data_IF_035266995059
#
_entry.id   IF_035266995059
#
_cell.length_a   1.000
_cell.length_b   1.000
_cell.length_c   1.000
_cell.angle_alpha   90.00
_cell.angle_beta   90.00
_cell.angle_gamma   90.00
#
_symmetry.space_group_name_H-M   'P 1'
#
loop_
_entity.id
_entity.type
_entity.pdbx_description
1 polymer ?
#
# COMPACT_ATOMS: atom_id res chain seq x y z
N UNK A 1 16.46 4.03 38.95
CA UNK A 1 15.65 3.49 38.93
C UNK A 1 14.81 3.92 37.69
N UNK A 2 15.04 4.11 36.13
CA UNK A 2 14.66 4.70 35.14
C UNK A 2 13.50 4.02 34.41
N UNK A 3 12.86 4.19 34.25
CA UNK A 3 11.60 3.39 33.25
C UNK A 3 11.56 3.83 32.05
N UNK A 4 12.16 2.52 31.22
CA UNK A 4 12.64 2.85 30.13
C UNK A 4 10.95 3.01 29.21
N UNK A 5 11.05 3.96 28.63
CA UNK A 5 9.18 3.79 27.70
C UNK A 5 9.47 3.65 26.77
N UNK A 6 8.85 2.39 26.02
CA UNK A 6 8.40 1.57 25.18
C UNK A 6 8.07 2.10 23.68
N UNK A 7 7.95 3.37 24.04
CA UNK A 7 7.46 4.05 22.87
C UNK A 7 7.55 4.55 21.66
N UNK A 8 8.79 5.20 21.70
CA UNK A 8 9.39 5.40 20.38
C UNK A 8 10.28 5.20 19.60
N UNK A 9 9.84 3.29 19.14
CA UNK A 9 10.26 2.70 18.51
C UNK A 9 9.52 2.01 17.34
N UNK A 10 8.52 2.56 17.04
CA UNK A 10 7.37 2.31 16.03
C UNK A 10 7.15 3.65 14.64
N UNK A 11 7.69 4.85 15.08
CA UNK A 11 7.71 5.88 14.26
C UNK A 11 8.48 6.11 13.54
N UNK A 12 9.68 5.39 13.13
CA UNK A 12 10.59 5.51 12.20
C UNK A 12 9.86 4.99 10.96
N UNK A 13 9.03 4.43 10.49
CA UNK A 13 8.77 4.12 9.20
C UNK A 13 8.79 4.75 8.13
N UNK A 14 9.60 5.17 7.27
CA UNK A 14 9.87 5.91 6.22
C UNK A 14 8.37 6.75 5.42
N UNK A 15 8.07 7.31 5.27
CA UNK A 15 7.25 8.25 5.03
C UNK A 15 8.28 8.53 3.41
N UNK A 16 7.84 8.45 2.91
CA UNK A 16 8.30 7.37 1.33
C UNK A 16 8.49 8.98 1.05
N UNK A 17 9.42 9.72 -0.04
CA UNK A 17 9.09 11.10 -0.44
C UNK A 17 7.99 11.32 -1.12
N UNK A 18 7.72 10.34 -2.16
CA UNK A 18 6.43 10.78 -3.22
C UNK A 18 4.98 10.73 -1.94
N UNK A 19 5.25 9.88 -1.57
CA UNK A 19 3.61 10.38 -0.03
C UNK A 19 3.40 11.57 0.23
N UNK A 20 4.88 12.40 0.54
CA UNK A 20 4.57 13.73 0.85
C UNK A 20 4.23 14.75 -0.34
N UNK A 21 4.40 14.46 -1.50
CA UNK A 21 4.25 15.30 -2.42
C UNK A 21 2.49 15.00 -2.51
N UNK A 22 1.96 13.77 -2.46
CA UNK A 22 0.33 13.76 -2.34
C UNK A 22 -0.04 14.48 -1.50
N UNK A 23 -0.06 14.37 -0.27
CA UNK A 23 -0.17 15.12 0.99
C UNK A 23 -1.12 16.39 0.69
N UNK A 24 -0.13 17.06 -0.22
CA UNK A 24 -0.25 18.90 -0.62
C UNK A 24 -1.28 18.62 -1.82
N UNK A 25 -1.82 17.67 -2.82
CA UNK A 25 -2.46 17.62 -3.71
C UNK A 25 -4.20 17.49 -3.65
N UNK A 26 -4.48 17.49 -1.85
CA UNK A 26 -6.01 17.44 -1.50
C UNK A 26 -7.02 16.71 -2.50
N UNK A 27 -6.61 15.40 -2.72
CA UNK A 27 -7.35 14.03 -3.41
C UNK A 27 -7.44 12.56 -3.40
N UNK A 28 -6.43 12.50 -2.09
CA UNK A 28 -6.35 11.35 -1.86
C UNK A 28 -7.40 10.59 -0.79
N UNK A 29 -8.23 10.07 -1.40
CA UNK A 29 -9.25 9.31 -0.87
C UNK A 29 -8.27 7.92 -0.04
N UNK A 30 -7.67 8.71 1.25
CA UNK A 30 -6.89 7.41 2.14
C UNK A 30 -7.90 6.52 3.15
N UNK A 31 -6.90 5.07 2.92
CA UNK A 31 -7.96 4.73 3.90
C UNK A 31 -8.21 5.04 5.27
N UNK A 32 -9.16 4.72 5.96
CA UNK A 32 -9.81 4.77 7.15
C UNK A 32 -8.13 4.56 8.49
N UNK A 33 -8.61 5.87 9.36
CA UNK A 33 -7.60 5.43 10.48
C UNK A 33 -7.97 3.97 11.11
N UNK A 34 -6.72 3.52 12.00
CA UNK A 34 -7.01 1.73 12.53
C UNK A 34 -8.54 2.14 13.38
N UNK A 35 -8.77 2.97 14.03
CA UNK A 35 -9.80 3.26 15.27
C UNK A 35 -10.93 2.99 14.49
N UNK A 36 -10.97 4.11 12.95
CA UNK A 36 -12.51 4.35 11.96
C UNK A 36 -12.40 2.66 11.23
N UNK A 37 -11.41 2.33 11.18
CA UNK A 37 -11.46 0.55 10.28
C UNK A 37 -12.13 -0.50 11.70
N UNK A 38 -12.00 -0.65 13.05
CA UNK A 38 -12.06 -1.35 13.69
C UNK A 38 -14.05 -0.99 14.18
N UNK A 39 -13.92 0.73 14.22
CA UNK A 39 -15.60 0.49 13.83
C UNK A 39 -16.20 0.04 12.54
N UNK A 40 -15.47 -0.12 11.65
CA UNK A 40 -16.21 -0.37 10.04
C UNK A 40 -16.67 -2.00 10.04
N UNK A 41 -15.69 -2.59 10.88
CA UNK A 41 -15.32 -3.80 10.83
C UNK A 41 -16.76 -4.33 11.24
N UNK A 42 -16.58 -3.74 12.95
CA UNK A 42 -17.82 -4.60 13.87
C UNK A 42 -19.09 -4.51 12.85
N UNK A 43 -19.32 -3.44 12.54
CA UNK A 43 -20.53 -2.98 11.71
C UNK A 43 -20.82 -3.53 10.31
N UNK A 44 -19.88 -4.36 10.04
CA UNK A 44 -19.99 -5.28 8.30
C UNK A 44 -20.08 -6.51 9.02
N UNK A 45 -19.98 -6.78 10.14
CA UNK A 45 -19.95 -8.20 10.94
C UNK A 45 -18.98 -9.18 11.16
N UNK A 46 -17.71 -8.30 10.96
CA UNK A 46 -16.29 -8.59 10.73
C UNK A 46 -15.97 -9.05 12.18
N UNK A 47 -15.00 -9.95 12.62
CA UNK A 47 -14.53 -9.83 14.00
C UNK A 47 -13.22 -9.02 13.97
N UNK A 48 -13.25 -8.25 14.91
CA UNK A 48 -12.20 -7.42 14.78
C UNK A 48 -10.81 -8.27 16.24
N UNK A 49 -10.12 -8.50 16.00
CA UNK A 49 -8.56 -9.01 16.71
C UNK A 49 -7.47 -8.17 17.08
N UNK A 50 -6.65 -8.20 17.56
CA UNK A 50 -5.79 -7.75 17.84
C UNK A 50 -4.50 -7.71 17.25
N UNK A 51 -4.47 -9.03 16.16
CA UNK A 51 -4.00 -9.00 14.78
C UNK A 51 -4.50 -8.46 14.10
N UNK A 52 -5.75 -8.15 13.50
CA UNK A 52 -6.21 -7.62 12.70
C UNK A 52 -5.98 -5.51 12.60
N UNK A 53 -6.39 -5.28 14.26
CA UNK A 53 -5.58 -4.17 14.28
C UNK A 53 -4.26 -3.36 14.28
N UNK A 54 -2.91 -4.84 14.37
CA UNK A 54 -2.03 -5.05 14.19
C UNK A 54 -1.32 -4.15 12.64
N UNK A 55 -2.31 -4.73 11.84
CA UNK A 55 -2.20 -4.60 10.28
C UNK A 55 -3.39 -3.62 9.71
N UNK A 56 -3.97 -3.01 10.33
CA UNK A 56 -4.80 -1.89 10.19
C UNK A 56 -3.19 -0.74 10.37
N UNK A 57 -2.71 -0.75 11.59
CA UNK A 57 -2.25 0.16 11.83
C UNK A 57 -0.62 -0.15 10.84
N UNK A 58 -0.21 -1.33 10.48
CA UNK A 58 0.86 -1.50 9.08
C UNK A 58 0.80 -1.20 7.95
N UNK A 59 -0.87 -1.30 7.98
CA UNK A 59 -1.27 -0.49 6.36
C UNK A 59 -1.19 1.05 6.34
N UNK A 60 -2.01 1.77 7.16
CA UNK A 60 -2.39 2.82 7.46
C UNK A 60 -1.26 3.90 7.00
N UNK A 61 -1.00 4.53 5.84
CA UNK A 61 -0.40 5.61 5.26
C UNK A 61 1.06 4.72 5.21
N UNK A 62 1.06 3.40 4.21
CA UNK A 62 1.89 2.75 3.78
C UNK A 62 1.93 2.89 2.09
N UNK A 63 2.91 3.56 2.04
CA UNK A 63 3.06 4.00 0.49
C UNK A 63 4.40 2.69 -0.34
N UNK A 64 4.86 1.53 1.08
CA UNK A 64 5.30 0.96 0.26
C UNK A 64 5.14 -0.39 -0.82
N UNK A 65 3.66 0.00 -1.16
CA UNK A 65 2.79 -1.34 -1.32
C UNK A 65 3.27 -2.66 -1.31
N UNK A 66 3.00 -3.09 0.31
CA UNK A 66 3.78 -4.54 0.51
C UNK A 66 3.40 -5.58 -0.14
N UNK A 67 3.86 -6.71 -0.03
CA UNK A 67 2.85 -8.32 -0.83
C UNK A 67 2.23 -8.50 0.82
N UNK A 68 1.60 -9.33 0.81
CA UNK A 68 0.96 -10.07 2.04
C UNK A 68 1.93 -10.71 3.06
N UNK A 69 2.92 -11.40 2.44
CA UNK A 69 4.14 -11.98 2.86
C UNK A 69 5.00 -10.83 3.16
N UNK A 70 5.57 -9.44 3.11
CA UNK A 70 5.92 -8.86 3.23
C UNK A 70 5.67 -7.86 4.11
N UNK A 71 4.16 -7.96 4.68
CA UNK A 71 3.53 -7.52 5.85
C UNK A 71 3.61 -8.76 6.66
N UNK A 72 3.37 -9.74 6.46
CA UNK A 72 2.85 -11.05 7.56
C UNK A 72 4.75 -10.83 8.21
N UNK A 73 5.91 -10.51 7.26
CA UNK A 73 7.29 -10.77 7.83
C UNK A 73 7.45 -9.27 8.85
N UNK A 74 6.80 -8.17 8.86
CA UNK A 74 6.89 -7.08 9.05
C UNK A 74 5.74 -7.66 10.41
N UNK A 75 5.18 -7.69 10.62
CA UNK A 75 3.68 -8.27 11.33
C UNK A 75 4.42 -9.60 12.54
N UNK A 76 4.54 -10.05 12.29
CA UNK A 76 5.43 -11.25 12.86
C UNK A 76 7.01 -11.32 13.67
N UNK A 77 7.48 -10.09 13.23
CA UNK A 77 8.49 -9.31 15.02
C UNK A 77 7.21 -8.70 15.75
N UNK A 78 6.54 -8.55 15.68
CA UNK A 78 5.45 -7.47 16.32
C UNK A 78 4.69 -8.43 17.37
N UNK A 79 3.97 -9.51 16.62
CA UNK A 79 3.34 -10.41 17.34
C UNK A 79 3.69 -11.71 16.41
N UNK A 80 4.33 -12.46 17.35
CA UNK A 80 5.02 -13.91 16.61
C UNK A 80 3.61 -15.24 16.83
N UNK A 81 2.75 -14.97 17.18
CA UNK A 81 1.33 -15.40 16.93
C UNK A 81 0.21 -15.49 15.64
N UNK A 82 0.90 -14.23 15.22
CA UNK A 82 0.20 -14.13 13.76
C UNK A 82 0.58 -15.15 12.75
N UNK A 83 -0.43 -15.47 11.64
CA UNK A 83 -0.25 -16.41 10.63
C UNK A 83 -0.58 -15.37 9.41
N UNK A 84 0.21 -16.24 8.28
CA UNK A 84 0.07 -15.63 7.12
C UNK A 84 -1.47 -15.76 6.41
N UNK A 85 -2.21 -16.64 6.70
CA UNK A 85 -3.83 -16.70 6.65
C UNK A 85 -4.39 -15.57 7.16
N UNK A 86 -3.89 -15.29 8.54
CA UNK A 86 -4.74 -13.76 8.77
C UNK A 86 -4.25 -12.66 8.12
N UNK A 87 -3.37 -12.14 7.76
CA UNK A 87 -2.88 -11.20 6.73
C UNK A 87 -3.81 -11.58 5.88
N UNK A 88 -3.49 -12.38 4.76
CA UNK A 88 -4.65 -12.50 3.36
C UNK A 88 -5.78 -12.43 3.79
N UNK A 89 -6.52 -12.38 5.28
CA UNK A 89 -7.95 -12.72 5.32
C UNK A 89 -8.10 -10.89 5.50
N UNK A 90 -7.48 -10.48 6.39
CA UNK A 90 -7.36 -9.03 6.61
C UNK A 90 -7.89 -8.27 5.62
N UNK A 91 -6.12 -8.66 4.81
CA UNK A 91 -6.19 -7.74 3.36
C UNK A 91 -7.20 -7.71 2.31
N UNK A 92 -7.80 -9.42 2.01
CA UNK A 92 -9.00 -9.16 1.60
C UNK A 92 -10.34 -8.67 1.94
N UNK A 93 -10.35 -8.66 2.98
CA UNK A 93 -11.60 -8.14 3.85
C UNK A 93 -11.47 -6.54 3.26
N UNK A 94 -10.43 -5.77 3.74
CA UNK A 94 -10.02 -4.75 3.63
C UNK A 94 -10.42 -4.14 1.97
N UNK A 95 -9.55 -4.72 1.26
CA UNK A 95 -10.12 -4.78 -0.27
C UNK A 95 -11.06 -4.73 -0.70
N UNK A 96 -12.16 -5.48 -0.16
CA UNK A 96 -13.78 -6.09 -0.40
C UNK A 96 -14.70 -4.74 0.00
N UNK A 97 -13.68 -3.52 1.43
CA UNK A 97 -14.51 -2.51 1.72
C UNK A 97 -13.32 -1.44 1.00
N UNK A 98 -13.44 -1.53 0.23
CA UNK A 98 -12.62 -0.19 -0.57
C UNK A 98 -11.54 0.73 0.12
N UNK A 99 -10.85 -0.08 1.33
CA UNK A 99 -9.87 0.71 2.19
C UNK A 99 -8.82 0.59 1.65
N UNK A 100 -8.38 -0.92 0.87
CA UNK A 100 -6.98 -0.89 -0.02
C UNK A 100 -7.36 -1.31 -1.58
N UNK A 101 -6.38 -1.13 -2.31
CA UNK A 101 -6.05 -1.41 -3.92
C UNK A 101 -5.83 -2.84 -3.78
N UNK A 102 -5.51 -3.73 -4.18
CA UNK A 102 -5.47 -4.99 -5.10
C UNK A 102 -4.34 -5.13 -6.27
N UNK A 103 -2.68 -4.45 -6.55
CA UNK A 103 -2.46 -3.86 -7.38
C UNK A 103 -1.33 -5.50 -8.42
N UNK A 104 -1.54 -6.05 -9.36
CA UNK A 104 -0.32 -6.66 -10.34
C UNK A 104 -0.08 -5.46 -10.94
N UNK A 105 1.78 -6.00 -10.28
CA UNK A 105 2.50 -5.49 -11.06
C UNK A 105 3.60 -6.02 -11.83
N UNK A 106 2.88 -7.51 -12.62
CA UNK A 106 3.39 -8.46 -12.81
C UNK A 106 4.83 -9.06 -12.28
N UNK A 107 5.18 -9.24 -10.97
CA UNK A 107 5.74 -9.71 -10.38
C UNK A 107 5.54 -11.30 -9.93
N UNK A 108 4.34 -11.85 -10.34
CA UNK A 108 3.54 -12.83 -9.43
C UNK A 108 2.92 -12.45 -8.06
N UNK A 109 3.04 -11.66 -7.14
CA UNK A 109 2.67 -11.50 -5.81
C UNK A 109 1.83 -10.26 -6.17
N UNK A 110 0.49 -9.93 -5.79
CA UNK A 110 -0.29 -8.90 -5.38
C UNK A 110 -0.07 -7.96 -4.62
N UNK A 111 0.40 -6.59 -4.78
CA UNK A 111 0.64 -5.63 -3.83
C UNK A 111 -0.99 -4.88 -3.17
N UNK A 112 -0.57 -4.58 -2.20
CA UNK A 112 -1.49 -3.63 -1.64
C UNK A 112 -1.44 -2.04 -1.70
N UNK A 113 -2.60 -1.79 -1.95
CA UNK A 113 -2.49 0.20 -1.70
C UNK A 113 -3.20 0.63 -0.98
N UNK A 114 -3.04 1.11 0.46
CA UNK A 114 -4.04 1.77 0.68
C UNK A 114 -4.63 3.43 0.49
N UNK A 115 -4.09 3.26 -1.09
CA UNK A 115 -4.66 4.95 -1.88
C UNK A 115 -5.48 4.30 -2.67
N UNK A 116 -6.24 4.90 -2.60
CA UNK A 116 -7.78 4.29 -3.54
C UNK A 116 -8.04 5.05 -4.72
N UNK A 117 -7.45 6.36 -4.74
CA UNK A 117 -8.27 7.25 -5.42
C UNK A 117 -7.43 6.87 -7.05
N UNK A 118 -7.95 7.26 -8.47
CA UNK A 118 -7.33 6.57 -9.33
C UNK A 118 -6.28 6.74 -9.52
N UNK A 119 -4.96 6.75 -9.56
CA UNK A 119 -3.68 6.76 -10.07
C UNK A 119 -3.20 5.56 -11.03
N UNK A 120 -1.58 5.81 -11.43
CA UNK A 120 -0.86 4.75 -11.77
C UNK A 120 0.17 4.89 -10.83
N UNK A 121 1.01 3.20 -11.16
CA UNK A 121 1.97 2.61 -10.70
C UNK A 121 3.61 2.79 -11.70
N UNK A 122 4.32 3.10 -11.07
CA UNK A 122 5.77 2.83 -11.60
C UNK A 122 6.60 1.73 -10.89
N UNK A 123 7.03 1.01 -11.21
CA UNK A 123 7.71 -0.54 -10.54
C UNK A 123 9.41 -0.25 -11.24
N UNK A 124 10.30 -0.45 -10.36
CA UNK A 124 11.60 -0.17 -10.50
C UNK A 124 11.59 -2.39 -10.80
N UNK A 125 12.72 -2.05 -11.81
CA UNK A 125 12.48 -3.57 -12.94
C UNK A 125 13.98 -4.08 -11.74
N UNK A 126 15.42 -3.37 -10.63
CA UNK A 126 16.10 -3.75 -10.37
C UNK A 126 15.64 -4.22 -8.71
N UNK A 127 15.07 -3.46 -8.22
CA UNK A 127 14.36 -3.70 -6.24
C UNK A 127 13.03 -4.17 -6.48
N UNK A 128 12.03 -3.94 -7.66
CA UNK A 128 10.80 -4.68 -7.12
C UNK A 128 9.90 -3.15 -6.84
N UNK A 129 10.71 -2.28 -5.76
CA UNK A 129 9.98 -1.17 -5.72
C UNK A 129 8.58 -0.27 -6.25
N UNK A 130 7.59 -0.25 -6.03
CA UNK A 130 6.38 0.63 -6.12
C UNK A 130 5.91 1.73 -5.93
N UNK A 131 5.88 2.60 -6.95
CA UNK A 131 5.61 4.46 -7.03
C UNK A 131 4.19 4.82 -7.49
N UNK A 132 3.37 5.22 -6.63
CA UNK A 132 2.38 6.24 -7.28
C UNK A 132 2.93 7.21 -8.35
N UNK A 133 1.94 7.20 -9.85
CA UNK A 133 2.17 8.26 -10.54
C UNK A 133 1.01 8.78 -10.56
N UNK A 134 0.97 10.01 -11.21
CA UNK A 134 -0.23 10.65 -11.34
C UNK A 134 0.21 11.58 -12.79
N UNK A 135 -0.83 11.40 -13.26
CA UNK A 135 -1.23 11.88 -14.75
C UNK A 135 -1.71 13.04 -14.76
N UNK A 136 -1.65 13.78 -14.83
CA UNK A 136 -1.98 15.35 -15.42
C UNK A 136 -3.04 15.49 -16.51
N UNK A 137 -2.84 14.39 -17.59
CA UNK A 137 -3.82 13.96 -18.43
C UNK A 137 -3.87 12.84 -19.24
N UNK A 138 -5.01 12.20 -19.54
CA UNK A 138 -5.10 10.96 -19.62
C UNK A 138 -4.43 10.70 -20.95
N UNK A 139 -4.22 9.62 -21.30
CA UNK A 139 -3.29 9.39 -22.64
C UNK A 139 -4.84 9.52 -23.72
N UNK A 140 -4.25 9.35 -24.76
CA UNK A 140 -5.15 9.71 -26.14
C UNK A 140 -4.77 7.99 -26.56
N UNK A 141 -5.88 7.24 -26.49
CA UNK A 141 -6.73 6.00 -26.71
C UNK A 141 -7.02 6.32 -28.03
N UNK A 142 -6.28 4.61 -29.26
CA UNK A 142 -6.94 4.43 -30.76
C UNK A 142 -6.97 3.34 -30.93
N UNK A 143 -7.86 3.14 -31.41
CA UNK A 143 -8.38 1.47 -31.45
C UNK A 143 -9.58 1.34 -30.99
N UNK A 144 -10.05 2.02 -30.04
CA UNK A 144 -11.06 1.67 -28.96
C UNK A 144 -12.19 2.08 -29.78
N UNK A 145 -12.56 1.65 -31.29
CA UNK A 145 -13.58 2.50 -31.89
C UNK A 145 -15.26 1.16 -31.20
N UNK A 146 -15.91 1.95 -30.69
CA UNK A 146 -17.22 1.40 -29.98
C UNK A 146 -17.12 1.18 -28.59
N UNK A 147 -15.88 1.50 -28.12
CA UNK A 147 -15.47 0.98 -26.57
C UNK A 147 -15.92 1.94 -25.86
N UNK A 148 -16.66 1.71 -24.72
CA UNK A 148 -16.67 2.82 -23.50
C UNK A 148 -15.51 1.95 -22.50
N UNK A 149 -14.10 2.88 -22.02
CA UNK A 149 -13.44 3.00 -21.16
C UNK A 149 -14.51 3.38 -19.80
N UNK A 150 -13.94 2.40 -18.90
CA UNK A 150 -14.24 2.57 -17.74
C UNK A 150 -13.69 2.68 -16.82
N UNK A 151 -11.99 2.46 -16.85
CA UNK A 151 -11.14 2.07 -15.66
C UNK A 151 -9.90 2.29 -16.68
N UNK A 152 -8.51 3.06 -16.35
CA UNK A 152 -7.17 2.47 -17.22
C UNK A 152 -6.42 2.28 -15.95
N UNK A 153 -5.76 1.27 -15.69
CA UNK A 153 -4.70 1.03 -14.61
C UNK A 153 -3.49 1.11 -15.62
N UNK A 154 -2.38 2.11 -15.85
CA UNK A 154 -1.15 1.71 -16.40
C UNK A 154 -0.20 1.63 -15.22
N UNK A 155 1.05 0.49 -15.55
CA UNK A 155 1.91 0.45 -15.02
C UNK A 155 3.30 0.67 -15.66
N UNK A 156 3.51 1.67 -15.24
CA UNK A 156 5.31 2.00 -15.61
C UNK A 156 6.29 1.16 -15.23
N UNK A 157 7.16 0.56 -15.93
CA UNK A 157 8.52 -0.27 -15.75
C UNK A 157 9.87 0.54 -16.16
N UNK A 158 11.01 0.46 -14.94
CA UNK A 158 12.01 1.40 -15.54
C UNK A 158 12.66 1.19 -14.34
N UNK A 159 13.79 2.24 -13.84
CA UNK A 159 14.71 1.93 -12.70
C UNK A 159 14.61 3.21 -11.84
N UNK A 160 13.98 2.86 -10.72
CA UNK A 160 14.30 4.19 -9.32
C UNK A 160 15.41 4.43 -9.31
N UNK A 161 15.27 5.90 -8.75
CA UNK A 161 16.56 6.79 -8.63
C UNK A 161 18.13 6.33 -7.81
N UNK A 162 17.23 5.45 -6.47
CA UNK A 162 18.59 4.57 -6.24
C UNK A 162 18.95 3.71 -6.47
N UNK A 163 18.25 2.83 -7.81
CA UNK A 163 19.01 2.27 -8.20
C UNK A 163 19.78 2.38 -9.55
N UNK A 164 19.13 3.72 -9.97
CA UNK A 164 19.99 4.77 -11.26
C UNK A 164 21.53 5.62 -10.64
N UNK A 165 21.00 5.79 -9.17
CA UNK A 165 22.77 5.74 -8.58
C UNK A 165 23.78 4.96 -8.39
N UNK A 166 23.39 3.55 -7.87
CA UNK A 166 24.16 2.94 -8.16
C UNK A 166 25.27 2.43 -9.44
N UNK A 167 24.61 2.25 -10.55
CA UNK A 167 25.17 1.67 -11.55
C UNK A 167 25.84 3.20 -12.07
N UNK A 168 25.76 4.43 -11.87
CA UNK A 168 26.94 5.24 -12.20
C UNK A 168 28.03 5.85 -11.32
N UNK A 169 28.01 4.30 -10.42
CA UNK A 169 29.31 4.31 -9.48
C UNK A 169 30.24 3.36 -9.93
N UNK A 170 29.86 2.68 -11.02
CA UNK A 170 30.42 1.40 -11.57
C UNK A 170 31.41 2.19 -12.86
#
# INVERSE_FOLDING_TARGET
MGAYSAQEGVQKFLICNSCKFALIANKMTAMRTPEELTTAFRAAGLKVTPQRQLLFRLMHGNCAHPTADALFATASQIMPGISLRTVYQTLNDLTSMGELQSIDVGSGSARFDPNVSDHHHAVCDDCGAVHDVYVQQAPELRGLQGFTVADARIVYRGRCADCSSLVAHR
#
